data_IF_755483337754
#
_entry.id   IF_755483337754
#
_cell.length_a   1.000
_cell.length_b   1.000
_cell.length_c   1.000
_cell.angle_alpha   90.00
_cell.angle_beta   90.00
_cell.angle_gamma   90.00
#
_symmetry.space_group_name_H-M   'P 1'
#
loop_
_entity.id
_entity.type
_entity.pdbx_description
1 polymer ?
#
# COMPACT_ATOMS: atom_id res chain seq x y z
N UNK A 1 42.25 3.64 28.97
CA UNK A 1 40.91 3.29 29.06
C UNK A 1 40.42 5.00 29.56
N UNK A 2 40.32 5.41 28.68
CA UNK A 2 40.17 7.07 29.03
C UNK A 2 39.12 7.25 27.54
N UNK A 3 38.37 6.50 26.84
CA UNK A 3 37.42 6.88 26.41
C UNK A 3 36.08 6.26 26.23
N UNK A 4 36.18 5.08 27.79
CA UNK A 4 34.80 4.30 27.84
C UNK A 4 34.27 5.27 28.29
N UNK A 5 34.28 6.48 28.99
CA UNK A 5 32.92 7.20 29.81
C UNK A 5 32.54 8.28 27.94
N UNK A 6 32.76 8.23 27.06
CA UNK A 6 32.87 9.05 25.92
C UNK A 6 31.50 8.46 25.34
N UNK A 7 32.34 6.71 25.41
CA UNK A 7 31.72 6.11 24.57
C UNK A 7 30.26 5.78 25.08
N UNK A 8 29.73 5.36 26.25
CA UNK A 8 28.74 5.16 27.28
C UNK A 8 27.72 6.53 26.98
N UNK A 9 28.31 7.35 26.92
CA UNK A 9 27.26 8.65 26.74
C UNK A 9 26.81 8.80 25.43
N UNK A 10 27.39 8.40 24.14
CA UNK A 10 27.00 7.96 23.16
C UNK A 10 25.79 7.18 23.22
N UNK A 11 26.17 6.01 23.67
CA UNK A 11 25.59 4.75 23.20
C UNK A 11 24.23 5.19 23.69
N UNK A 12 24.32 5.79 25.57
CA UNK A 12 22.85 6.21 26.08
C UNK A 12 22.05 6.75 24.84
N UNK A 13 22.77 8.25 24.52
CA UNK A 13 22.37 8.51 23.81
C UNK A 13 21.64 8.31 22.28
N UNK A 14 22.16 7.45 21.90
CA UNK A 14 21.89 7.04 20.91
C UNK A 14 20.68 5.91 21.17
N UNK A 15 20.69 5.20 22.11
CA UNK A 15 19.69 4.54 22.70
C UNK A 15 18.19 5.33 22.18
N UNK A 16 18.24 6.78 23.16
CA UNK A 16 17.47 7.35 23.71
C UNK A 16 16.35 7.97 22.21
N UNK A 17 17.90 7.88 21.13
CA UNK A 17 16.91 8.34 19.58
C UNK A 17 16.43 7.25 19.30
N UNK A 18 16.94 6.39 19.15
CA UNK A 18 16.44 4.56 19.14
C UNK A 18 14.89 4.24 19.72
N UNK A 19 14.48 4.69 20.78
CA UNK A 19 13.53 4.28 21.68
C UNK A 19 12.76 5.65 20.84
N UNK A 20 12.74 6.66 20.90
CA UNK A 20 12.21 8.27 20.10
C UNK A 20 11.48 7.69 18.47
N UNK A 21 12.34 7.17 17.80
CA UNK A 21 11.79 6.64 16.79
C UNK A 21 10.73 5.20 16.37
N UNK A 22 11.21 4.30 17.47
CA UNK A 22 10.48 3.19 18.25
C UNK A 22 9.25 3.57 18.16
N UNK A 23 9.36 4.36 19.54
CA UNK A 23 7.86 4.83 19.58
C UNK A 23 6.85 5.61 18.69
N UNK A 24 6.86 5.91 17.67
CA UNK A 24 6.43 6.41 16.42
C UNK A 24 5.55 5.05 16.10
N UNK A 25 6.80 4.29 15.99
CA UNK A 25 5.81 2.71 15.56
C UNK A 25 5.08 2.11 16.19
N UNK A 26 4.95 2.21 17.48
CA UNK A 26 4.09 2.01 18.64
C UNK A 26 2.89 2.07 18.42
N UNK A 27 2.99 3.56 18.66
CA UNK A 27 1.76 4.39 18.71
C UNK A 27 1.04 4.17 17.35
N UNK A 28 1.90 4.39 16.42
CA UNK A 28 0.91 4.14 14.67
C UNK A 28 0.11 2.53 14.94
N UNK A 29 1.01 1.55 15.01
CA UNK A 29 0.24 0.33 15.32
C UNK A 29 -0.61 0.37 15.97
N UNK A 30 -0.64 0.90 17.72
CA UNK A 30 -1.94 1.17 18.62
C UNK A 30 -3.16 1.68 17.62
N UNK A 31 -2.95 2.65 17.10
CA UNK A 31 -4.10 3.20 16.09
C UNK A 31 -4.57 2.30 15.41
N UNK A 32 -4.08 1.55 14.52
CA UNK A 32 -4.17 0.77 13.52
C UNK A 32 -4.49 -0.60 13.73
N UNK A 33 -4.15 -1.05 15.10
CA UNK A 33 -5.35 -2.06 15.94
C UNK A 33 -6.71 -1.92 16.26
N UNK A 34 -6.46 -0.90 16.85
CA UNK A 34 -7.73 -0.49 17.38
C UNK A 34 -8.77 0.38 16.04
N UNK A 35 -8.50 0.69 14.52
CA UNK A 35 -8.90 0.68 13.61
C UNK A 35 -9.90 -0.76 13.04
N UNK A 36 -8.92 -2.03 13.10
CA UNK A 36 -9.07 -3.02 12.87
C UNK A 36 -10.25 -3.60 13.74
N UNK A 37 -10.30 -3.40 14.88
CA UNK A 37 -11.08 -3.75 16.53
C UNK A 37 -12.35 -3.15 15.50
N UNK A 38 -12.45 -1.95 15.67
CA UNK A 38 -13.63 -1.09 15.10
C UNK A 38 -14.60 -1.60 13.55
N UNK A 39 -13.19 -1.77 12.59
CA UNK A 39 -13.93 -2.02 11.26
C UNK A 39 -14.77 -3.67 11.35
N UNK A 40 -14.50 -4.32 12.25
CA UNK A 40 -14.56 -5.70 12.53
C UNK A 40 -15.09 -6.94 10.85
N UNK A 41 -13.79 -6.49 10.20
CA UNK A 41 -13.61 -7.29 8.76
C UNK A 41 -14.42 -5.96 7.39
N UNK A 42 -14.84 -4.97 7.68
CA UNK A 42 -15.45 -3.89 6.79
C UNK A 42 -14.24 -3.02 6.45
N UNK A 43 -13.57 -3.12 5.37
CA UNK A 43 -12.59 -2.69 4.60
C UNK A 43 -12.81 -1.05 4.50
N UNK A 44 -13.67 -0.67 4.40
CA UNK A 44 -13.79 0.81 3.98
C UNK A 44 -14.30 1.46 5.45
N UNK A 45 -14.72 0.59 6.33
CA UNK A 45 -14.44 1.16 7.60
C UNK A 45 -13.30 1.34 8.44
N UNK A 46 -12.57 0.71 8.06
CA UNK A 46 -11.37 0.51 8.65
C UNK A 46 -10.38 1.63 7.46
N UNK A 47 -10.75 1.94 6.61
CA UNK A 47 -9.91 2.97 5.93
C UNK A 47 -10.75 4.67 6.46
N UNK A 48 -12.34 4.71 6.43
CA UNK A 48 -12.90 5.84 6.56
C UNK A 48 -12.37 6.44 8.36
N UNK A 49 -12.28 5.44 9.24
CA UNK A 49 -11.64 5.81 10.14
C UNK A 49 -10.39 5.96 10.54
N UNK A 50 -9.42 5.35 10.04
CA UNK A 50 -7.76 5.78 9.60
C UNK A 50 -7.90 7.23 9.10
N UNK A 51 -8.50 7.38 8.03
CA UNK A 51 -8.21 8.90 7.33
C UNK A 51 -8.95 9.82 8.29
N UNK A 52 -9.81 10.18 8.84
CA UNK A 52 -10.19 10.57 9.95
C UNK A 52 -9.45 10.87 11.20
N UNK A 53 -8.72 9.97 11.48
CA UNK A 53 -7.84 10.09 12.56
C UNK A 53 -6.26 10.40 11.48
N UNK A 54 -6.26 10.13 10.52
CA UNK A 54 -4.76 10.46 10.24
C UNK A 54 -4.60 11.93 10.39
N UNK A 55 -5.80 12.90 10.07
CA UNK A 55 -5.50 14.21 10.82
C UNK A 55 -5.57 14.57 12.02
N UNK A 56 -5.95 13.71 13.28
CA UNK A 56 -5.67 14.25 14.47
C UNK A 56 -3.98 14.12 15.13
N UNK A 57 -3.88 14.69 16.23
CA UNK A 57 -2.19 14.70 16.78
C UNK A 57 -2.06 13.84 17.63
N UNK A 58 -1.44 12.80 17.32
CA UNK A 58 -1.48 11.43 18.12
C UNK A 58 -0.51 11.19 19.18
N UNK A 59 0.63 12.00 18.66
CA UNK A 59 2.30 11.70 19.64
C UNK A 59 2.65 13.16 20.08
N UNK A 60 2.68 13.21 21.69
CA UNK A 60 2.52 13.98 22.04
C UNK A 60 2.42 15.55 21.67
N UNK A 61 0.90 15.68 21.22
CA UNK A 61 0.15 16.74 21.00
C UNK A 61 1.01 17.78 19.69
N UNK A 62 1.55 17.09 19.25
CA UNK A 62 3.02 18.11 17.74
C UNK A 62 2.68 17.05 16.24
N UNK A 63 2.62 15.87 16.85
CA UNK A 63 2.88 15.12 15.35
C UNK A 63 1.33 14.24 15.02
N UNK A 64 1.28 14.00 13.54
CA UNK A 64 -0.16 13.64 13.20
C UNK A 64 0.39 12.32 12.72
N UNK A 65 -0.88 11.33 12.97
CA UNK A 65 -1.39 10.21 12.93
C UNK A 65 -0.09 9.85 11.39
N UNK A 66 -1.05 10.68 10.15
CA UNK A 66 0.43 10.76 9.08
C UNK A 66 1.54 11.21 9.25
N UNK A 67 2.26 12.04 9.94
CA UNK A 67 3.29 12.05 10.27
C UNK A 67 4.38 10.85 11.16
N UNK A 68 3.84 10.16 12.06
CA UNK A 68 4.04 9.38 12.31
C UNK A 68 4.09 7.71 11.48
N UNK A 69 3.36 7.84 10.74
CA UNK A 69 3.33 6.93 9.45
C UNK A 69 4.19 7.11 8.59
N UNK A 70 5.03 8.30 8.23
CA UNK A 70 5.57 8.69 7.48
C UNK A 70 7.19 8.47 7.91
N UNK A 71 7.28 8.67 9.38
CA UNK A 71 8.26 8.68 10.16
C UNK A 71 8.64 7.05 10.46
N UNK A 72 7.87 6.15 10.57
CA UNK A 72 7.72 4.87 10.81
C UNK A 72 8.92 4.07 9.70
N UNK A 73 9.41 3.44 10.76
CA UNK A 73 10.34 2.62 9.86
C UNK A 73 9.75 2.12 8.47
N UNK A 74 10.27 1.43 7.22
CA UNK A 74 9.64 1.77 6.11
C UNK A 74 9.86 -0.28 6.64
N UNK A 75 8.48 -0.62 6.66
CA UNK A 75 8.23 -2.00 6.47
C UNK A 75 7.61 -2.42 4.94
N UNK A 76 8.78 -3.42 4.78
CA UNK A 76 8.02 -4.26 3.31
C UNK A 76 6.60 -4.28 3.06
N UNK A 77 6.25 -5.46 2.01
CA UNK A 77 4.91 -5.55 2.15
C UNK A 77 4.27 -6.90 2.97
N UNK A 78 5.13 -7.37 2.87
CA UNK A 78 5.05 -8.69 4.07
C UNK A 78 4.82 -8.27 5.42
N UNK A 79 5.28 -7.06 6.48
CA UNK A 79 5.16 -6.88 7.12
C UNK A 79 4.40 -5.48 7.29
N UNK A 80 4.01 -4.51 6.76
CA UNK A 80 3.47 -3.37 6.14
C UNK A 80 1.96 -4.13 6.55
N UNK A 81 1.48 -4.63 5.64
CA UNK A 81 0.83 -5.42 4.56
C UNK A 81 0.05 -3.92 3.44
N UNK A 82 -0.25 -4.87 2.54
CA UNK A 82 -0.33 -3.85 0.80
C UNK A 82 -0.91 -5.07 0.61
N UNK A 83 -1.45 -4.57 -0.97
CA UNK A 83 -2.07 -5.20 -1.93
C UNK A 83 -0.71 -4.82 -3.38
N UNK A 84 -0.54 -6.01 -3.33
CA UNK A 84 0.38 -5.59 -4.96
C UNK A 84 -0.34 -6.28 -5.71
N UNK A 85 -0.93 -5.03 -6.87
CA UNK A 85 -2.11 -5.42 -8.10
C UNK A 85 -0.83 -5.32 -8.98
N UNK A 86 -1.01 -6.62 -9.68
CA UNK A 86 -0.44 -6.23 -11.23
C UNK A 86 -1.85 -6.42 -12.06
N UNK A 87 -1.88 -5.68 -12.62
CA UNK A 87 -3.43 -5.22 -13.68
C UNK A 87 -2.43 -5.57 -14.86
N UNK A 88 -3.24 -6.94 -15.43
CA UNK A 88 -2.23 -7.17 -16.55
C UNK A 88 -3.96 -6.61 -17.21
N UNK A 89 -3.76 -6.02 -18.40
CA UNK A 89 -4.57 -5.60 -19.34
C UNK A 89 -4.87 -6.50 -20.36
N UNK A 90 -5.94 -7.39 -20.90
CA UNK A 90 -6.12 -8.09 -21.90
C UNK A 90 -6.47 -6.88 -22.90
N UNK A 91 -5.88 -6.98 -23.99
CA UNK A 91 -6.11 -6.35 -25.12
C UNK A 91 -7.50 -6.71 -25.68
N UNK A 92 -8.26 -7.80 -25.88
CA UNK A 92 -9.72 -7.94 -25.94
C UNK A 92 -10.76 -7.59 -25.26
N UNK A 93 -10.33 -7.68 -24.18
CA UNK A 93 -11.26 -5.90 -23.42
C UNK A 93 -11.55 -4.91 -23.43
N UNK A 94 -10.13 -4.33 -23.95
CA UNK A 94 -10.03 -2.91 -24.06
C UNK A 94 -10.37 -2.85 -25.27
N UNK A 95 -10.45 -3.65 -26.87
CA UNK A 95 -11.77 -3.47 -27.77
C UNK A 95 -12.76 -3.64 -27.63
N UNK A 96 -13.04 -4.17 -26.48
CA UNK A 96 -14.59 -4.31 -26.50
C UNK A 96 -15.14 -3.33 -25.46
N UNK A 97 -14.76 -2.38 -24.85
CA UNK A 97 -14.87 -1.40 -23.82
C UNK A 97 -14.92 -0.68 -24.96
N UNK A 98 -14.24 -0.28 -26.31
CA UNK A 98 -13.75 1.27 -26.65
C UNK A 98 -14.90 0.48 -28.04
N UNK A 99 -15.63 -0.83 -28.19
CA UNK A 99 -16.24 -0.82 -29.45
C UNK A 99 -18.04 -0.73 -28.64
N UNK A 100 -18.43 0.04 -27.35
CA UNK A 100 -19.20 0.01 -26.84
C UNK A 100 -20.18 -1.23 -26.72
N UNK A 101 -19.87 -2.44 -26.71
CA UNK A 101 -20.11 -3.85 -26.35
C UNK A 101 -21.14 -3.89 -27.37
N UNK A 102 -21.02 -4.02 -28.79
CA UNK A 102 -21.75 -3.95 -29.89
C UNK A 102 -22.00 -5.37 -30.04
N UNK A 103 -23.03 -5.69 -30.70
CA UNK A 103 -23.60 -7.50 -30.69
C UNK A 103 -23.20 -8.15 -31.50
N UNK A 104 -22.37 -7.49 -32.27
CA UNK A 104 -22.45 -7.86 -34.22
C UNK A 104 -22.08 -9.27 -33.65
N UNK A 105 -22.26 -10.47 -34.35
CA UNK A 105 -21.69 -11.64 -34.58
C UNK A 105 -20.39 -11.61 -35.05
N UNK A 106 -20.11 -10.68 -36.43
CA UNK A 106 -18.87 -10.89 -37.27
C UNK A 106 -17.12 -10.78 -36.33
N UNK A 107 -18.14 -9.29 -35.65
CA UNK A 107 -17.34 -8.58 -34.17
C UNK A 107 -16.70 -9.69 -33.06
N UNK A 108 -17.31 -10.06 -32.79
CA UNK A 108 -17.51 -11.03 -31.92
C UNK A 108 -16.58 -12.43 -31.90
N UNK A 109 -16.92 -12.92 -33.60
CA UNK A 109 -16.05 -14.10 -34.30
C UNK A 109 -14.18 -13.38 -34.51
N UNK A 110 -14.45 -12.62 -35.08
CA UNK A 110 -13.28 -11.53 -35.39
C UNK A 110 -12.40 -11.64 -34.23
N UNK A 111 -12.89 -10.99 -33.15
CA UNK A 111 -12.64 -11.13 -31.81
C UNK A 111 -11.98 -12.29 -31.28
N UNK A 112 -12.67 -13.29 -31.17
CA UNK A 112 -12.30 -14.54 -30.59
C UNK A 112 -11.18 -15.25 -31.23
N UNK A 113 -11.23 -15.27 -32.78
CA UNK A 113 -9.94 -15.09 -33.50
C UNK A 113 -8.82 -15.13 -33.44
N UNK A 114 -9.10 -13.93 -33.01
CA UNK A 114 -7.93 -12.75 -32.65
C UNK A 114 -7.11 -12.97 -31.48
N UNK A 115 -7.89 -13.42 -30.65
CA UNK A 115 -7.78 -13.82 -29.02
C UNK A 115 -7.07 -14.94 -29.25
N UNK A 116 -7.70 -15.71 -30.34
CA UNK A 116 -7.02 -17.18 -30.15
C UNK A 116 -5.35 -17.30 -30.74
N UNK A 117 -5.30 -16.37 -31.76
CA UNK A 117 -4.17 -15.97 -32.60
C UNK A 117 -2.96 -15.42 -31.49
N UNK A 118 -3.53 -14.34 -30.91
CA UNK A 118 -2.51 -13.81 -29.58
C UNK A 118 -2.00 -14.63 -28.29
N UNK A 119 -2.97 -15.22 -28.60
CA UNK A 119 -2.25 -17.01 -27.22
C UNK A 119 -1.39 -17.64 -28.17
N UNK A 120 -0.53 -17.52 -29.12
CA UNK A 120 0.05 -18.20 -30.11
C UNK A 120 1.25 -17.54 -30.60
N UNK A 121 0.59 -16.42 -30.74
CA UNK A 121 2.06 -15.45 -31.43
C UNK A 121 2.27 -14.28 -30.22
N UNK A 122 3.79 -13.83 -30.09
CA UNK A 122 3.58 -12.26 -29.43
C UNK A 122 4.29 -11.31 -30.66
N UNK A 123 3.16 -11.64 -31.81
CA UNK A 123 2.99 -10.21 -32.42
C UNK A 123 1.66 -9.25 -31.83
N UNK A 124 2.06 -7.95 -32.19
CA UNK A 124 0.79 -7.28 -31.79
C UNK A 124 -0.42 -6.99 -32.51
N UNK A 125 -1.32 -6.96 -31.94
CA UNK A 125 -2.89 -7.34 -32.02
C UNK A 125 -3.51 -5.91 -33.42
N UNK A 126 -2.67 -4.89 -33.07
CA UNK A 126 -2.52 -3.47 -34.04
C UNK A 126 -1.88 -3.13 -35.14
N UNK A 127 -1.78 -3.36 -36.13
CA UNK A 127 -1.45 -3.35 -37.22
C UNK A 127 -2.08 -2.76 -38.40
#
# INVERSE_FOLDING_TARGET
MQNKGFVKVFAVLLTLVCVFYLSFSFVTRHYTNKAKEIANGDTKVEQDYLDSLSNEKVWLGNYTLKQCREMEISLGLDLKGGMNVILEVSIPDVIKALADNKPDENFNQALATAAKQATNSQDDVIT
#
